data_IF_866227488454
#
_entry.id   IF_866227488454
#
_cell.length_a   1.000
_cell.length_b   1.000
_cell.length_c   1.000
_cell.angle_alpha   90.00
_cell.angle_beta   90.00
_cell.angle_gamma   90.00
#
_symmetry.space_group_name_H-M   'P 1'
#
loop_
_entity.id
_entity.type
_entity.pdbx_description
1 polymer ?
#
# COMPACT_ATOMS: atom_id res chain seq x y z
N UNK A 1 5.24 -20.29 54.29
CA UNK A 1 4.94 -21.54 53.32
C UNK A 1 3.50 -21.51 53.68
N UNK A 2 2.38 -21.57 52.27
CA UNK A 2 2.64 -21.63 51.17
C UNK A 2 1.69 -21.38 50.15
N UNK A 3 2.34 -20.75 49.44
CA UNK A 3 1.42 -19.83 47.71
C UNK A 3 0.27 -20.35 47.45
N UNK A 4 -0.46 -19.81 47.16
CA UNK A 4 -1.65 -20.07 46.61
C UNK A 4 -1.82 -19.05 45.12
N UNK A 5 -1.04 -19.15 44.03
CA UNK A 5 -1.50 -18.20 43.12
C UNK A 5 -2.02 -18.89 42.06
N UNK A 6 -3.40 -18.63 42.00
CA UNK A 6 -4.45 -19.41 41.07
C UNK A 6 -3.52 -18.66 39.61
N UNK A 7 -3.63 -19.48 39.38
CA UNK A 7 -3.29 -19.31 37.66
C UNK A 7 -5.11 -19.37 36.94
N UNK A 8 -5.39 -17.88 36.67
CA UNK A 8 -5.96 -17.16 35.73
C UNK A 8 -5.82 -17.10 34.45
N UNK A 9 -5.27 -18.45 33.53
CA UNK A 9 -5.18 -18.53 31.92
C UNK A 9 -6.52 -18.08 31.45
N UNK A 10 -6.48 -16.38 31.39
CA UNK A 10 -7.83 -16.01 30.02
C UNK A 10 -7.36 -17.14 28.56
N UNK A 11 -8.39 -17.40 28.62
CA UNK A 11 -8.82 -17.31 27.13
C UNK A 11 -8.45 -16.54 26.26
N UNK A 12 -7.17 -16.85 25.49
CA UNK A 12 -7.01 -15.90 24.14
C UNK A 12 -8.28 -16.28 23.25
N UNK A 13 -8.83 -15.74 22.68
CA UNK A 13 -9.66 -15.75 21.73
C UNK A 13 -9.48 -16.71 20.60
N UNK A 14 -10.20 -18.01 20.68
CA UNK A 14 -9.56 -18.75 19.61
C UNK A 14 -10.34 -18.89 18.09
N UNK A 15 -11.05 -17.55 17.91
CA UNK A 15 -11.39 -17.25 16.70
C UNK A 15 -10.26 -16.54 15.85
N UNK A 16 -10.24 -16.81 14.57
CA UNK A 16 -9.27 -16.18 13.76
C UNK A 16 -9.72 -15.01 13.44
N UNK A 17 -8.80 -13.72 13.86
CA UNK A 17 -9.31 -12.40 13.48
C UNK A 17 -9.18 -12.06 12.10
N UNK A 18 -10.31 -11.66 11.71
CA UNK A 18 -10.73 -11.76 10.64
C UNK A 18 -9.67 -10.31 9.58
N UNK A 19 -9.27 -10.24 8.21
CA UNK A 19 -8.33 -9.34 8.13
C UNK A 19 -8.96 -7.85 8.22
N UNK A 20 -10.06 -7.72 7.93
CA UNK A 20 -10.54 -6.26 8.62
C UNK A 20 -10.53 -6.10 10.00
N UNK A 21 -10.50 -7.09 11.10
CA UNK A 21 -10.23 -6.31 12.36
C UNK A 21 -8.61 -6.84 12.49
N UNK A 22 -7.61 -7.22 12.17
CA UNK A 22 -6.23 -7.26 11.97
C UNK A 22 -6.57 -6.28 11.56
N UNK A 23 -6.58 -5.78 10.14
CA UNK A 23 -6.03 -4.17 10.01
C UNK A 23 -6.89 -3.30 10.77
N UNK A 24 -7.90 -3.49 11.11
CA UNK A 24 -8.33 -2.20 12.40
C UNK A 24 -7.67 -2.18 13.92
N UNK A 25 -6.73 -3.59 14.11
CA UNK A 25 -5.85 -3.77 15.51
C UNK A 25 -4.78 -3.09 14.58
N UNK A 26 -4.31 -3.07 13.35
CA UNK A 26 -2.96 -2.31 12.88
C UNK A 26 -3.05 -0.89 12.67
N UNK A 27 -4.45 -0.27 11.94
CA UNK A 27 -4.91 0.74 12.36
C UNK A 27 -4.58 1.92 13.28
N UNK A 28 -5.24 0.95 14.57
CA UNK A 28 -5.19 1.65 15.87
C UNK A 28 -3.92 2.32 16.45
N UNK A 29 -3.09 0.61 16.17
CA UNK A 29 -1.34 0.76 16.27
C UNK A 29 -0.56 1.89 15.66
N UNK A 30 -0.86 1.35 14.48
CA UNK A 30 -0.73 2.86 13.56
C UNK A 30 -0.61 4.43 13.80
N UNK A 31 -1.90 4.78 14.62
CA UNK A 31 -1.91 5.96 14.65
C UNK A 31 -1.46 6.32 16.07
N UNK A 32 -0.63 5.21 16.84
CA UNK A 32 0.14 5.28 17.70
C UNK A 32 1.38 5.21 17.57
N UNK A 33 1.88 5.60 16.14
CA UNK A 33 2.89 5.06 15.51
C UNK A 33 4.43 5.82 16.29
N UNK A 34 4.23 6.78 16.95
CA UNK A 34 5.52 7.17 17.94
C UNK A 34 5.67 6.45 19.19
N UNK A 35 4.93 5.42 19.03
CA UNK A 35 4.80 4.27 20.51
C UNK A 35 4.63 3.46 20.54
N UNK A 36 4.28 2.89 19.60
CA UNK A 36 3.14 1.36 20.17
C UNK A 36 3.22 0.11 19.52
N UNK A 37 3.79 0.43 18.20
CA UNK A 37 3.71 -1.27 17.73
C UNK A 37 5.39 -1.59 18.37
N UNK A 38 5.84 -2.25 19.06
CA UNK A 38 7.04 -2.78 18.79
C UNK A 38 8.01 -3.24 17.51
N UNK A 39 9.06 -2.63 17.30
CA UNK A 39 9.80 -2.85 16.17
C UNK A 39 10.05 -3.81 15.91
N UNK A 40 9.63 -5.07 16.83
CA UNK A 40 9.93 -6.67 16.69
C UNK A 40 8.59 -6.70 15.99
N UNK A 41 7.49 -6.05 15.75
CA UNK A 41 6.07 -6.78 14.96
C UNK A 41 6.38 -5.97 13.29
N UNK A 42 6.95 -5.51 13.02
CA UNK A 42 7.28 -4.80 11.70
C UNK A 42 8.44 -4.87 11.08
N UNK A 43 9.28 -5.03 9.71
CA UNK A 43 9.89 -4.40 8.93
C UNK A 43 9.71 -3.08 8.39
N UNK A 44 10.49 -1.82 7.48
CA UNK A 44 10.22 -1.54 7.17
C UNK A 44 10.93 -1.48 6.05
N UNK A 45 10.68 -0.98 4.28
CA UNK A 45 11.10 -1.30 3.33
C UNK A 45 12.55 -0.23 2.91
N UNK A 46 12.97 0.51 3.89
CA UNK A 46 13.54 1.35 3.98
C UNK A 46 14.11 3.11 3.47
N UNK A 47 15.19 3.19 2.87
CA UNK A 47 14.62 4.87 2.49
C UNK A 47 14.45 5.31 1.33
N UNK A 48 13.89 6.39 1.54
CA UNK A 48 13.45 7.32 0.00
C UNK A 48 13.73 6.74 -1.45
N UNK A 49 13.25 6.53 -2.62
CA UNK A 49 13.67 5.87 -3.60
C UNK A 49 14.30 4.14 -3.49
N UNK A 50 14.01 3.34 -2.69
CA UNK A 50 14.56 2.20 -2.69
C UNK A 50 13.57 1.48 -2.43
N UNK A 51 13.60 0.35 -3.03
CA UNK A 51 12.84 -1.04 -3.42
C UNK A 51 13.47 -1.97 -2.27
N UNK A 52 12.82 -2.44 -1.14
CA UNK A 52 13.43 -3.73 -0.33
C UNK A 52 13.07 -4.88 -1.08
N UNK A 53 13.51 -5.83 -1.18
CA UNK A 53 13.29 -6.98 -1.35
C UNK A 53 13.72 -8.41 -0.32
N UNK A 54 12.60 -8.88 -0.43
CA UNK A 54 12.90 -9.87 0.60
C UNK A 54 11.98 -10.84 0.41
N UNK A 55 11.96 -11.99 -0.19
CA UNK A 55 11.14 -13.21 -0.77
C UNK A 55 11.43 -14.63 0.40
N UNK A 56 12.08 -14.22 1.31
CA UNK A 56 12.07 -15.01 2.50
C UNK A 56 11.11 -15.94 2.98
N UNK A 57 10.41 -17.30 2.36
CA UNK A 57 9.44 -17.69 3.10
C UNK A 57 9.32 -17.56 4.51
N UNK A 58 10.77 -17.59 5.26
CA UNK A 58 10.19 -17.56 6.78
C UNK A 58 10.05 -16.31 7.11
N UNK A 59 10.17 -15.19 6.71
CA UNK A 59 10.33 -13.98 7.11
C UNK A 59 8.27 -13.55 7.32
N UNK A 60 7.94 -14.00 8.58
CA UNK A 60 6.57 -13.45 8.89
C UNK A 60 5.95 -12.57 9.03
N UNK A 61 6.91 -11.15 9.27
CA UNK A 61 6.46 -10.14 9.56
C UNK A 61 6.04 -9.47 9.33
N UNK A 62 4.98 -8.20 9.05
CA UNK A 62 4.48 -7.43 8.40
C UNK A 62 5.67 -6.35 7.39
N UNK A 63 5.40 -6.43 6.78
CA UNK A 63 6.44 -5.31 5.78
C UNK A 63 5.52 -3.75 5.71
N UNK A 64 6.35 -2.53 6.19
CA UNK A 64 5.35 -1.43 6.18
C UNK A 64 6.22 -0.66 4.93
N UNK A 65 5.54 -0.47 4.10
CA UNK A 65 5.96 0.67 2.67
C UNK A 65 5.75 2.13 3.34
N UNK A 66 7.08 2.82 3.75
CA UNK A 66 6.78 4.12 3.94
C UNK A 66 6.62 4.85 2.62
N UNK A 67 6.52 6.39 2.84
CA UNK A 67 6.36 7.23 1.51
C UNK A 67 7.59 7.32 0.76
N UNK A 68 7.53 7.17 -0.61
CA UNK A 68 8.53 7.06 -1.58
C UNK A 68 9.49 5.85 -1.42
N UNK A 69 9.01 4.23 -0.98
CA UNK A 69 9.66 3.45 -0.77
C UNK A 69 8.67 2.32 -1.72
N UNK A 70 9.27 1.29 -1.38
CA UNK A 70 8.44 -0.41 -2.32
C UNK A 70 9.13 -1.31 -1.04
N UNK A 71 8.55 -2.45 -1.17
CA UNK A 71 8.94 -4.07 -1.02
C UNK A 71 8.33 -5.00 -2.24
N UNK A 72 9.27 -5.67 -2.34
CA UNK A 72 8.89 -6.87 -3.01
C UNK A 72 9.27 -8.25 -2.06
N UNK A 73 8.41 -8.81 -1.93
CA UNK A 73 7.95 -10.11 -0.75
C UNK A 73 7.26 -11.35 -1.41
N UNK A 74 7.45 -12.44 -0.49
CA UNK A 74 7.00 -13.43 -0.60
C UNK A 74 5.37 -13.44 -0.75
N UNK A 75 4.69 -14.31 -1.39
CA UNK A 75 3.49 -14.48 -1.31
C UNK A 75 2.42 -14.07 -0.21
N UNK A 76 2.98 -14.75 0.63
CA UNK A 76 2.27 -15.19 1.97
C UNK A 76 2.61 -14.12 2.89
N UNK A 77 3.20 -13.07 2.64
CA UNK A 77 3.51 -12.12 3.66
C UNK A 77 2.50 -10.69 3.42
N UNK A 78 2.28 -10.10 4.59
CA UNK A 78 1.51 -8.99 5.03
C UNK A 78 1.93 -7.94 4.49
N UNK A 79 1.54 -6.68 4.01
CA UNK A 79 2.03 -5.90 3.48
C UNK A 79 1.31 -4.85 3.73
N UNK A 80 1.88 -3.52 4.09
CA UNK A 80 0.89 -2.09 4.43
C UNK A 80 1.84 -1.00 4.25
N UNK A 81 0.87 0.08 3.67
CA UNK A 81 1.31 1.46 3.00
C UNK A 81 0.94 2.54 4.53
N UNK A 82 1.54 3.15 5.10
CA UNK A 82 1.26 4.17 5.71
C UNK A 82 1.26 6.05 4.82
N UNK A 83 -0.03 6.56 5.33
CA UNK A 83 -0.11 7.85 5.35
C UNK A 83 0.23 8.48 4.20
N UNK A 84 -1.00 7.70 2.76
CA UNK A 84 -1.66 7.99 1.61
C UNK A 84 -1.90 9.30 1.27
N UNK A 85 -1.44 10.50 1.00
CA UNK A 85 -2.18 11.89 0.84
C UNK A 85 -1.53 12.51 -0.54
N UNK A 86 -2.63 12.19 -1.42
CA UNK A 86 -2.15 12.95 -2.86
C UNK A 86 -1.26 11.92 -3.25
N UNK A 87 -1.00 10.92 -3.00
CA UNK A 87 -0.09 9.23 -3.47
C UNK A 87 -0.81 8.44 -4.41
N UNK A 88 0.22 7.60 -5.01
CA UNK A 88 -0.47 6.68 -5.65
C UNK A 88 -0.28 5.42 -5.02
N UNK A 89 -0.52 3.86 -4.45
CA UNK A 89 -0.43 2.99 -4.28
C UNK A 89 -0.20 1.91 -5.39
N UNK A 90 0.77 1.33 -5.59
CA UNK A 90 1.27 0.56 -6.68
C UNK A 90 1.03 -0.75 -6.02
N UNK A 91 -0.09 -1.49 -5.91
CA UNK A 91 0.27 -3.50 -5.62
C UNK A 91 0.15 -4.06 -6.75
N UNK A 92 1.14 -5.10 -6.81
CA UNK A 92 1.40 -5.96 -7.63
C UNK A 92 1.33 -7.19 -7.50
N UNK A 93 0.39 -8.42 -7.59
CA UNK A 93 0.50 -9.80 -7.45
C UNK A 93 0.97 -10.74 -8.65
N UNK A 94 2.37 -11.21 -8.11
CA UNK A 94 2.84 -12.22 -8.91
C UNK A 94 2.91 -13.28 -8.27
N UNK A 95 3.64 -14.52 -9.82
CA UNK A 95 3.47 -15.76 -9.13
C UNK A 95 4.56 -15.85 -8.12
N UNK A 96 4.16 -16.13 -6.64
CA UNK A 96 4.86 -16.79 -6.03
C UNK A 96 5.31 -15.41 -4.75
N UNK A 97 4.93 -13.73 -5.51
CA UNK A 97 5.43 -12.66 -4.71
C UNK A 97 4.38 -11.69 -4.74
N UNK A 98 4.30 -10.82 -3.55
CA UNK A 98 4.35 -9.95 -3.95
C UNK A 98 4.49 -8.46 -3.79
N UNK A 99 4.94 -7.16 -4.78
CA UNK A 99 4.80 -5.85 -4.52
C UNK A 99 3.91 -4.80 -4.21
N UNK A 100 4.57 -3.77 -3.32
CA UNK A 100 3.84 -2.86 -2.99
C UNK A 100 4.92 -1.96 -3.03
N UNK A 101 4.33 -0.51 -3.76
CA UNK A 101 5.02 0.61 -3.73
C UNK A 101 3.94 1.60 -3.57
N UNK A 102 4.48 2.75 -2.37
CA UNK A 102 4.03 3.90 -2.40
C UNK A 102 4.67 5.29 -3.73
N UNK A 103 4.23 5.37 -4.49
CA UNK A 103 4.93 6.51 -5.41
C UNK A 103 4.00 7.79 -5.14
N UNK A 104 4.62 9.10 -5.01
CA UNK A 104 4.08 9.77 -5.13
C UNK A 104 4.37 11.38 -6.27
N UNK A 105 4.05 12.42 -6.23
CA UNK A 105 4.23 13.32 -7.05
C UNK A 105 5.58 13.96 -6.87
N UNK A 106 6.32 13.75 -8.21
CA UNK A 106 7.91 14.26 -8.31
C UNK A 106 8.81 14.25 -7.04
N UNK A 107 8.60 12.90 -6.59
CA UNK A 107 10.05 11.99 -5.83
C UNK A 107 10.83 11.37 -6.66
N UNK A 108 11.76 10.42 -5.44
CA UNK A 108 12.45 9.32 -6.52
C UNK A 108 11.23 8.21 -7.15
N UNK A 109 10.44 8.34 -6.46
CA UNK A 109 9.79 6.69 -6.87
C UNK A 109 8.37 7.62 -7.46
N UNK A 110 8.46 9.16 -8.07
CA UNK A 110 7.38 10.10 -8.40
C UNK A 110 6.89 9.30 -9.87
N UNK A 111 5.30 9.96 -10.35
CA UNK A 111 4.69 9.24 -10.99
C UNK A 111 4.08 10.70 -11.81
N UNK A 112 4.54 12.03 -11.54
CA UNK A 112 4.60 12.52 -11.90
C UNK A 112 5.25 13.52 -11.76
N UNK A 113 5.10 14.48 -13.17
CA UNK A 113 5.98 16.01 -13.14
C UNK A 113 5.97 16.68 -14.01
N UNK A 114 4.84 18.18 -13.19
CA UNK A 114 4.34 19.29 -13.94
C UNK A 114 5.85 20.19 -14.53
N UNK A 115 5.78 20.72 -15.58
CA UNK A 115 6.62 21.65 -16.32
C UNK A 115 7.98 21.27 -16.86
N UNK A 116 8.23 20.09 -16.82
CA UNK A 116 9.60 19.49 -17.70
C UNK A 116 9.35 19.26 -19.15
N UNK A 117 10.12 19.64 -19.99
CA UNK A 117 9.60 19.25 -21.47
C UNK A 117 9.67 17.56 -21.82
N UNK A 118 10.50 17.12 -21.01
CA UNK A 118 10.65 15.21 -21.14
C UNK A 118 9.98 14.46 -19.73
N UNK A 119 8.97 15.28 -19.15
CA UNK A 119 8.08 14.90 -17.90
C UNK A 119 8.10 13.28 -18.27
N UNK A 120 7.06 12.94 -19.97
CA UNK A 120 6.84 11.83 -19.87
C UNK A 120 7.50 10.58 -19.82
N UNK A 121 9.35 11.08 -19.95
CA UNK A 121 9.93 10.03 -20.36
C UNK A 121 10.95 9.97 -19.19
N UNK A 122 10.87 10.93 -18.23
CA UNK A 122 11.27 10.67 -16.95
C UNK A 122 10.71 9.71 -15.95
N UNK A 123 9.21 9.62 -15.99
CA UNK A 123 7.78 8.92 -15.38
C UNK A 123 8.44 7.51 -16.00
N UNK A 124 8.88 7.04 -17.38
CA UNK A 124 9.06 6.05 -18.32
C UNK A 124 10.00 5.37 -17.50
N UNK A 125 11.22 6.19 -17.76
CA UNK A 125 12.24 5.32 -16.67
C UNK A 125 12.36 5.05 -15.46
N UNK A 126 11.58 6.35 -14.38
CA UNK A 126 11.19 5.59 -13.07
C UNK A 126 10.65 4.03 -13.07
N UNK A 127 9.89 4.34 -14.02
CA UNK A 127 8.30 2.97 -13.36
C UNK A 127 9.59 1.86 -14.29
N UNK A 128 10.20 1.51 -14.98
CA UNK A 128 11.28 0.37 -15.15
C UNK A 128 12.33 0.69 -14.54
N UNK A 129 12.65 1.47 -13.35
CA UNK A 129 13.43 1.18 -11.84
C UNK A 129 12.31 0.37 -11.09
N UNK A 130 11.66 1.20 -11.26
CA UNK A 130 10.38 0.37 -10.11
C UNK A 130 10.02 -0.93 -10.38
N UNK A 131 9.67 -1.47 -11.85
CA UNK A 131 9.96 -3.30 -12.04
C UNK A 131 10.80 -3.38 -11.82
N UNK A 132 12.23 -3.41 -12.27
CA UNK A 132 13.34 -3.84 -11.96
C UNK A 132 13.43 -4.93 -10.95
N UNK A 133 13.33 -4.93 -9.46
CA UNK A 133 13.25 -5.88 -8.47
C UNK A 133 12.32 -6.88 -9.20
N UNK A 134 11.07 -6.31 -9.54
CA UNK A 134 10.14 -7.64 -9.92
C UNK A 134 10.40 -8.43 -10.88
N UNK A 135 10.78 -7.73 -12.18
CA UNK A 135 11.13 -8.69 -13.54
C UNK A 135 12.15 -9.15 -12.82
N UNK A 136 13.30 -9.20 -12.48
CA UNK A 136 14.01 -10.06 -11.44
C UNK A 136 13.40 -11.11 -11.13
N UNK A 137 12.58 -11.34 -11.00
CA UNK A 137 11.79 -12.23 -9.57
C UNK A 137 10.36 -13.08 -10.81
N UNK A 138 10.15 -12.64 -11.33
CA UNK A 138 8.61 -13.01 -11.82
C UNK A 138 8.78 -12.72 -13.51
N UNK A 139 8.31 -13.43 -14.75
CA UNK A 139 7.49 -12.39 -15.91
C UNK A 139 6.53 -11.30 -15.40
N UNK A 140 6.70 -10.25 -15.87
CA UNK A 140 6.04 -9.04 -15.59
C UNK A 140 4.31 -9.36 -16.28
N UNK A 141 4.01 -9.68 -17.73
CA UNK A 141 2.87 -10.17 -18.49
C UNK A 141 2.28 -11.36 -17.74
N UNK A 142 2.91 -12.15 -16.62
CA UNK A 142 2.35 -12.97 -15.52
C UNK A 142 1.74 -11.90 -14.43
N UNK A 143 1.79 -10.85 -14.56
CA UNK A 143 1.45 -10.30 -13.08
C UNK A 143 0.28 -9.15 -12.97
N UNK A 144 -0.50 -9.17 -12.13
CA UNK A 144 -1.77 -8.09 -12.14
C UNK A 144 -1.52 -7.06 -10.83
N UNK A 145 -1.36 -5.56 -11.80
CA UNK A 145 -1.13 -4.53 -11.11
C UNK A 145 -2.44 -3.93 -10.96
N UNK A 146 -2.75 -3.45 -9.15
CA UNK A 146 -3.81 -2.44 -9.05
C UNK A 146 -3.05 -1.17 -8.80
N UNK A 147 -3.84 -0.05 -9.32
CA UNK A 147 -3.12 1.59 -8.88
C UNK A 147 -4.47 1.71 -8.01
N UNK A 148 -4.07 2.35 -6.80
CA UNK A 148 -4.86 2.87 -5.83
C UNK A 148 -4.63 4.31 -5.85
N UNK A 149 -5.17 4.89 -6.42
CA UNK A 149 -4.87 6.42 -5.90
C UNK A 149 -5.17 7.37 -4.82
N UNK A 150 -4.93 7.98 -4.17
CA UNK A 150 -5.39 8.83 -3.00
C UNK A 150 -5.77 10.23 -3.36
N UNK A 151 -7.31 10.40 -3.05
CA UNK A 151 -7.57 11.78 -3.73
C UNK A 151 -6.70 12.76 -3.55
N UNK A 152 -6.26 13.61 -3.66
CA UNK A 152 -4.87 14.99 -3.08
C UNK A 152 -6.36 16.37 -3.07
N UNK A 153 -5.10 16.97 -2.48
CA UNK A 153 -5.50 18.23 -1.58
C UNK A 153 -6.12 19.03 -2.45
N UNK A 154 -7.36 19.76 -2.56
CA UNK A 154 -7.92 21.11 -3.68
C UNK A 154 -7.22 22.54 -3.08
N UNK A 155 -6.16 22.24 -3.28
CA UNK A 155 -5.19 23.30 -2.46
C UNK A 155 -4.06 24.08 -3.44
N UNK A 156 -3.75 23.55 -4.81
CA UNK A 156 -3.27 23.76 -5.61
C UNK A 156 -1.99 22.86 -5.52
N UNK A 157 -0.96 23.30 -6.48
CA UNK A 157 0.42 22.38 -6.74
C UNK A 157 0.65 20.95 -7.26
N UNK A 158 1.37 20.20 -7.28
CA UNK A 158 1.89 19.27 -7.94
C UNK A 158 0.92 17.94 -7.81
N UNK A 159 0.51 18.47 -5.89
CA UNK A 159 -0.39 17.21 -5.46
C UNK A 159 -2.31 17.85 -5.42
N UNK A 160 -2.55 18.63 -6.62
CA UNK A 160 -4.15 18.84 -6.47
C UNK A 160 -4.21 17.66 -7.44
N UNK A 161 -5.79 17.81 -6.87
CA UNK A 161 -6.66 16.85 -7.65
C UNK A 161 -6.11 17.04 -9.34
N UNK A 162 -7.03 17.96 -9.74
CA UNK A 162 -6.96 18.19 -11.21
C UNK A 162 -5.88 17.82 -12.12
N UNK A 163 -4.20 18.23 -10.96
CA UNK A 163 -3.57 17.53 -12.02
C UNK A 163 -3.33 16.35 -11.81
N UNK A 164 -3.72 15.86 -10.75
CA UNK A 164 -3.05 14.47 -10.75
C UNK A 164 -3.57 13.12 -11.46
N UNK A 165 -5.14 13.45 -10.94
CA UNK A 165 -6.40 12.89 -11.95
C UNK A 165 -5.64 12.01 -13.30
N UNK A 166 -5.54 12.99 -14.53
CA UNK A 166 -4.67 12.44 -15.46
C UNK A 166 -3.60 11.31 -15.48
N UNK A 167 -2.61 12.12 -14.46
CA UNK A 167 -1.59 11.19 -14.49
C UNK A 167 -1.52 9.82 -13.98
N UNK A 168 -2.90 9.45 -12.97
CA UNK A 168 -2.61 8.24 -12.93
C UNK A 168 -3.39 7.30 -14.09
N UNK A 169 -4.18 7.68 -14.83
CA UNK A 169 -4.35 7.16 -16.56
C UNK A 169 -3.04 7.13 -17.21
N UNK A 170 -2.31 8.17 -17.25
CA UNK A 170 -0.90 8.17 -17.73
C UNK A 170 0.00 6.77 -17.51
N UNK A 171 0.13 6.95 -16.03
CA UNK A 171 1.17 5.89 -15.17
C UNK A 171 0.23 4.23 -15.76
N UNK A 172 -0.97 4.27 -15.61
CA UNK A 172 -1.67 2.72 -15.86
C UNK A 172 -0.88 2.72 -17.30
N UNK A 173 -0.63 3.08 -18.30
CA UNK A 173 -0.63 3.27 -19.59
C UNK A 173 0.92 2.52 -19.67
N UNK A 174 1.95 3.73 -18.62
CA UNK A 174 3.47 3.50 -18.68
C UNK A 174 3.30 2.11 -18.08
N UNK A 175 3.28 1.76 -17.00
CA UNK A 175 3.10 -0.03 -16.82
C UNK A 175 3.18 -1.00 -17.12
N UNK A 176 1.53 -0.59 -18.23
CA UNK A 176 1.52 -1.43 -19.42
C UNK A 176 2.44 -1.33 -20.39
N UNK A 177 3.03 -0.63 -20.98
CA UNK A 177 4.25 -0.30 -21.76
C UNK A 177 5.34 -0.67 -21.30
N UNK A 178 5.53 -1.07 -20.04
CA UNK A 178 6.72 -1.68 -19.35
C UNK A 178 6.69 -3.29 -19.40
N UNK A 179 5.40 -3.41 -19.79
CA UNK A 179 5.33 -5.08 -19.90
C UNK A 179 4.42 -5.60 -18.53
N UNK A 180 3.84 -5.03 -18.06
CA UNK A 180 3.00 -5.37 -16.82
C UNK A 180 1.67 -5.88 -17.59
N UNK A 181 1.04 -7.33 -17.65
CA UNK A 181 0.08 -7.89 -17.47
C UNK A 181 -0.97 -7.27 -17.70
N UNK A 182 -2.19 -7.58 -16.39
CA UNK A 182 -3.02 -6.76 -16.33
C UNK A 182 -2.96 -5.54 -15.11
N UNK A 183 -3.24 -4.18 -15.63
CA UNK A 183 -2.85 -3.05 -14.78
C UNK A 183 -4.66 -2.69 -14.42
N UNK A 184 -5.10 -2.67 -13.66
CA UNK A 184 -6.59 -1.81 -13.14
C UNK A 184 -5.81 -0.44 -12.26
N UNK A 185 -7.09 0.54 -12.73
CA UNK A 185 -7.02 2.07 -11.98
C UNK A 185 -8.30 1.86 -11.33
N UNK A 186 -8.05 2.05 -9.82
CA UNK A 186 -9.13 1.77 -8.89
C UNK A 186 -10.04 3.13 -8.95
N UNK A 187 -10.76 3.26 -8.20
CA UNK A 187 -11.72 4.53 -8.13
C UNK A 187 -10.75 4.84 -6.87
N UNK A 188 -10.59 6.68 -6.87
CA UNK A 188 -9.34 7.03 -5.77
C UNK A 188 -10.16 6.83 -4.81
N UNK A 189 -9.43 6.93 -3.46
CA UNK A 189 -9.89 6.74 -2.32
C UNK A 189 -10.02 8.19 -1.67
N UNK A 190 -11.33 9.03 -0.83
CA UNK A 190 -11.49 9.43 -0.30
C UNK A 190 -11.43 9.91 0.94
N UNK A 191 -10.32 9.65 1.03
CA UNK A 191 -9.57 9.99 2.46
C UNK A 191 -8.39 10.23 2.57
N UNK A 192 -8.65 10.89 3.40
CA UNK A 192 -6.58 11.60 4.27
C UNK A 192 -6.14 10.56 4.81
N UNK A 193 -4.39 10.41 5.45
CA UNK A 193 -3.87 10.15 6.08
C UNK A 193 -4.23 8.47 5.79
N UNK A 194 -4.25 8.07 4.71
CA UNK A 194 -4.94 6.57 4.55
C UNK A 194 -3.61 5.47 4.68
N UNK A 195 -3.70 4.27 5.35
CA UNK A 195 -2.90 3.29 4.99
C UNK A 195 -4.15 2.55 4.76
N UNK A 196 -3.11 1.90 3.39
CA UNK A 196 -3.30 0.40 3.01
C UNK A 196 -2.67 -0.91 3.23
N UNK A 197 -3.41 -1.62 3.65
CA UNK A 197 -3.10 -2.81 4.24
C UNK A 197 -3.94 -4.46 3.29
N UNK A 198 -2.74 -4.96 2.64
CA UNK A 198 -2.70 -6.58 2.26
C UNK A 198 -2.72 -7.64 3.36
N UNK A 199 -3.72 -8.54 3.14
CA UNK A 199 -3.75 -9.65 3.95
C UNK A 199 -3.94 -10.93 2.72
N UNK A 200 -2.81 -11.97 2.71
CA UNK A 200 -2.44 -13.16 2.13
C UNK A 200 -3.80 -13.98 1.94
N UNK A 201 -4.00 -13.88 3.26
CA UNK A 201 -5.56 -15.01 3.65
C UNK A 201 -6.98 -14.58 2.97
N UNK A 202 -7.07 -13.27 2.78
CA UNK A 202 -7.80 -12.89 2.04
C UNK A 202 -7.46 -11.95 0.57
N UNK A 203 -6.63 -12.86 -0.24
CA UNK A 203 -6.40 -12.77 -1.74
C UNK A 203 -7.33 -12.22 -2.30
N UNK A 204 -6.56 -11.49 -3.19
CA UNK A 204 -7.29 -10.67 -3.98
C UNK A 204 -8.48 -9.12 -3.14
N UNK A 205 -7.61 -9.10 -2.07
CA UNK A 205 -8.62 -7.99 -0.79
C UNK A 205 -7.28 -6.76 -0.52
N UNK A 206 -7.55 -5.57 -0.74
CA UNK A 206 -7.15 -4.50 -0.34
C UNK A 206 -7.82 -3.83 1.05
N UNK A 207 -7.21 -3.50 2.17
CA UNK A 207 -8.00 -2.57 2.54
C UNK A 207 -7.57 -1.56 2.93
N UNK A 208 -8.04 -0.17 2.60
CA UNK A 208 -8.33 1.12 3.01
C UNK A 208 -8.85 1.54 4.25
N UNK A 209 -8.15 2.42 5.05
CA UNK A 209 -8.64 3.12 6.17
C UNK A 209 -7.54 4.78 6.45
N UNK A 210 -8.72 5.34 6.70
CA UNK A 210 -8.30 7.10 6.85
C UNK A 210 -9.55 8.13 7.39
N UNK A 211 -8.87 9.38 7.05
CA UNK A 211 -10.23 10.35 7.43
C UNK A 211 -10.72 10.58 6.66
N UNK A 212 -12.52 10.55 6.83
CA UNK A 212 -13.13 10.88 5.60
C UNK A 212 -13.03 12.23 5.26
N UNK A 213 -12.42 12.69 3.70
CA UNK A 213 -12.37 13.95 3.27
C UNK A 213 -13.69 14.77 3.46
N UNK A 214 -15.20 14.07 3.15
CA UNK A 214 -15.97 14.99 2.91
C UNK A 214 -17.19 14.32 4.38
N UNK A 215 -16.35 14.65 5.67
CA UNK A 215 -17.04 14.89 6.80
C UNK A 215 -17.14 16.40 6.90
N UNK A 216 -18.81 16.15 6.88
CA UNK A 216 -18.99 17.93 7.27
C UNK A 216 -18.42 18.55 8.71
N UNK A 217 -18.70 18.08 9.61
CA UNK A 217 -18.51 18.54 11.00
C UNK A 217 -16.55 18.58 11.15
N UNK A 218 -16.58 20.04 10.53
CA UNK A 218 -15.53 20.71 10.71
C UNK A 218 -15.34 20.99 11.72
N UNK A 219 -16.14 20.58 12.70
CA UNK A 219 -15.71 21.70 14.17
C UNK A 219 -16.20 20.47 15.20
N UNK A 220 -15.96 19.19 14.98
CA UNK A 220 -15.67 18.22 16.15
C UNK A 220 -14.75 17.39 16.09
N UNK A 221 -13.99 16.94 17.47
CA UNK A 221 -13.38 16.22 17.74
C UNK A 221 -12.92 14.88 17.30
N UNK A 222 -13.65 14.66 16.63
CA UNK A 222 -14.44 13.16 15.89
C UNK A 222 -13.92 12.91 14.53
N UNK A 223 -12.57 13.08 14.07
CA UNK A 223 -12.64 12.61 12.97
C UNK A 223 -12.77 11.43 12.30
N UNK A 224 -14.33 11.77 11.81
CA UNK A 224 -14.58 10.31 11.26
C UNK A 224 -13.65 9.13 9.94
N UNK A 225 -13.28 8.27 11.01
CA UNK A 225 -12.44 7.07 10.24
C UNK A 225 -13.31 6.25 9.52
N UNK A 226 -13.09 6.19 8.15
CA UNK A 226 -13.79 5.25 7.05
C UNK A 226 -12.64 3.98 6.54
N UNK A 227 -13.33 3.03 6.51
CA UNK A 227 -12.60 1.73 6.28
C UNK A 227 -13.53 1.55 4.32
N UNK A 228 -12.14 1.34 3.58
CA UNK A 228 -13.02 0.93 2.10
C UNK A 228 -12.43 -0.59 1.95
N UNK A 229 -13.24 -1.15 1.09
CA UNK A 229 -12.82 -2.71 0.86
C UNK A 229 -11.93 -2.40 -0.75
N UNK A 230 -11.12 -2.61 -1.09
CA UNK A 230 -10.69 -2.54 -2.74
C UNK A 230 -10.43 -4.17 -3.42
N UNK A 231 -11.55 -4.53 -4.29
CA UNK A 231 -11.30 -6.00 -4.69
C UNK A 231 -10.23 -6.02 -5.86
N UNK A 232 -9.34 -6.96 -5.38
CA UNK A 232 -8.42 -7.01 -7.20
C UNK A 232 -8.67 -7.72 -7.55
N UNK A 233 -9.18 -7.79 -9.15
CA UNK A 233 -9.99 -8.47 -9.59
C UNK A 233 -8.74 -9.33 -10.10
N UNK A 234 -8.06 -10.66 -10.05
CA UNK A 234 -6.62 -11.33 -10.06
C UNK A 234 -7.56 -12.06 -11.03
N UNK A 235 -7.34 -11.97 -12.47
CA UNK A 235 -7.82 -13.19 -13.37
C UNK A 235 -7.05 -14.13 -12.84
N UNK A 236 -7.63 -15.74 -13.36
CA UNK A 236 -7.21 -16.99 -12.37
C UNK A 236 -5.08 -16.85 -13.00
N UNK A 237 -4.01 -17.01 -12.42
CA UNK A 237 -3.25 -17.72 -13.12
C UNK A 237 -3.21 -18.60 -13.53
N UNK A 238 -3.11 -18.80 -14.62
CA UNK A 238 -2.91 -20.37 -15.75
C UNK A 238 -1.71 -21.49 -15.13
N UNK A 239 -1.99 -22.10 -14.12
CA UNK A 239 -1.47 -23.61 -13.98
C UNK A 239 -0.48 -24.04 -14.83
#
# INVERSE_FOLDING_TARGET
MKHGLENTLEHAPTEPVSASQRFLLFIENLRNIQGVLKSEEYESSGNSGEIKVDTDPNHRKLMLVKTDTGALVNADRELAIERLSACVALFVQGPGVNFLVHLTPSTDLGYYYHRFPNAEEIVRAKVQKILEPLAQAVELSSCHGLIVPNDGNNNGGPYDKSNVSQAWTRLKDILVEAGLGNVVLSEPLPLDETTLYYNPQESGTLFAAGLDVNSEDSNSTQQHKKQIRISIQSGKFAS
#
